data_IF_757930460906
#
_entry.id   IF_757930460906
#
_cell.length_a   1.000
_cell.length_b   1.000
_cell.length_c   1.000
_cell.angle_alpha   90.00
_cell.angle_beta   90.00
_cell.angle_gamma   90.00
#
_symmetry.space_group_name_H-M   'P 1'
#
loop_
_entity.id
_entity.type
_entity.pdbx_description
1 polymer ?
#
# COMPACT_ATOMS: atom_id res chain seq x y z
N UNK A 1 5.08 -21.82 19.92
CA UNK A 1 3.70 -21.17 19.26
C UNK A 1 4.35 -20.02 18.53
N UNK A 2 3.97 -19.83 17.72
CA UNK A 2 4.26 -18.50 16.49
C UNK A 2 3.53 -17.27 17.40
N UNK A 3 4.25 -16.30 17.31
CA UNK A 3 3.63 -14.79 17.67
C UNK A 3 3.68 -14.15 16.20
N UNK A 4 3.98 -14.61 15.32
CA UNK A 4 4.52 -14.05 14.03
C UNK A 4 2.41 -13.31 13.68
N UNK A 5 2.03 -12.16 13.43
CA UNK A 5 0.80 -12.11 13.32
C UNK A 5 1.01 -12.89 11.48
N UNK A 6 -0.12 -12.81 11.32
CA UNK A 6 -0.43 -13.16 9.53
C UNK A 6 -0.42 -12.01 8.94
N UNK A 7 0.30 -12.25 7.94
CA UNK A 7 0.88 -11.15 6.70
C UNK A 7 0.97 -11.79 5.39
N UNK A 8 -0.34 -10.90 4.97
CA UNK A 8 -0.29 -10.92 3.07
C UNK A 8 0.49 -10.33 2.55
N UNK A 9 0.66 -10.65 1.36
CA UNK A 9 1.57 -9.65 0.68
C UNK A 9 0.83 -9.01 -0.56
N UNK A 10 0.73 -7.97 -0.58
CA UNK A 10 0.37 -7.32 -1.79
C UNK A 10 0.62 -6.56 -2.80
N UNK A 11 1.05 -7.20 -4.27
CA UNK A 11 1.81 -5.81 -4.93
C UNK A 11 0.85 -4.41 -5.34
N UNK A 12 1.68 -3.56 -5.45
CA UNK A 12 1.10 -2.15 -5.90
C UNK A 12 1.83 -1.78 -6.60
N UNK A 13 1.39 -1.39 -7.48
CA UNK A 13 1.47 -0.10 -8.80
C UNK A 13 2.01 1.39 -8.50
N UNK A 14 2.85 1.48 -8.21
CA UNK A 14 2.76 3.08 -7.86
C UNK A 14 3.29 4.55 -8.88
N UNK A 15 2.38 5.38 -8.60
CA UNK A 15 2.73 6.47 -9.81
C UNK A 15 3.37 7.93 -8.77
N UNK A 16 4.76 8.14 -9.02
CA UNK A 16 4.85 9.19 -8.17
C UNK A 16 4.52 10.68 -8.75
N UNK A 17 4.57 11.78 -8.68
CA UNK A 17 4.31 13.09 -8.61
C UNK A 17 3.14 13.34 -9.44
N UNK A 18 2.08 12.59 -8.92
CA UNK A 18 0.56 12.72 -8.81
C UNK A 18 0.58 14.32 -8.66
N UNK A 19 -0.85 14.87 -9.19
CA UNK A 19 -1.63 16.05 -8.38
C UNK A 19 -2.31 15.71 -6.82
N UNK A 20 -2.57 14.85 -6.73
CA UNK A 20 -3.42 14.10 -5.69
C UNK A 20 -3.20 12.55 -5.25
N UNK A 21 -2.66 12.27 -3.83
CA UNK A 21 -2.73 11.04 -3.85
C UNK A 21 -3.74 10.39 -4.07
N UNK A 22 -4.00 9.28 -4.06
CA UNK A 22 -5.13 8.33 -4.61
C UNK A 22 -4.59 6.83 -4.93
N UNK A 23 -5.76 6.16 -4.24
CA UNK A 23 -6.09 4.29 -3.90
C UNK A 23 -6.63 4.55 -5.02
N UNK A 24 -6.55 3.55 -5.92
CA UNK A 24 -7.28 3.11 -6.75
C UNK A 24 -7.82 1.30 -7.15
N UNK A 25 -8.14 0.90 -6.06
CA UNK A 25 -8.87 -0.72 -5.85
C UNK A 25 -9.31 -1.03 -7.34
N UNK A 26 -8.68 -2.57 -7.51
CA UNK A 26 -9.45 -3.01 -9.04
C UNK A 26 -8.37 -3.96 -9.97
N UNK A 27 -8.68 -5.30 -9.72
CA UNK A 27 -7.70 -5.76 -10.95
C UNK A 27 -6.81 -6.47 -10.08
N UNK A 28 -6.11 -7.16 -10.29
CA UNK A 28 -4.89 -7.97 -9.52
C UNK A 28 -3.89 -6.92 -9.00
N UNK A 29 -3.64 -5.91 -8.71
CA UNK A 29 -2.82 -5.04 -8.37
C UNK A 29 -3.63 -3.81 -7.74
N UNK A 30 -3.15 -3.19 -6.78
CA UNK A 30 -3.69 -2.23 -6.23
C UNK A 30 -2.74 -0.84 -7.24
N UNK A 31 -3.28 -0.17 -7.57
CA UNK A 31 -2.63 0.97 -8.00
C UNK A 31 -2.72 2.37 -7.04
N UNK A 32 -1.61 2.74 -6.81
CA UNK A 32 -1.52 4.62 -5.76
C UNK A 32 -1.00 5.38 -6.25
N UNK A 33 -1.66 6.84 -6.16
CA UNK A 33 -0.84 7.94 -7.08
C UNK A 33 -0.01 8.02 -5.41
N UNK A 34 0.78 9.00 -5.97
CA UNK A 34 1.61 9.72 -4.85
C UNK A 34 2.15 11.00 -5.51
N UNK A 35 1.74 11.60 -4.49
CA UNK A 35 2.29 13.73 -5.15
C UNK A 35 3.89 13.46 -4.84
N UNK A 36 4.75 12.87 -3.82
CA UNK A 36 6.05 13.01 -4.07
C UNK A 36 6.96 12.45 -5.38
N UNK A 37 8.21 12.71 -5.06
CA UNK A 37 9.02 13.02 -6.01
C UNK A 37 9.48 11.25 -5.72
N UNK A 38 9.96 10.80 -7.00
CA UNK A 38 10.74 9.12 -6.35
C UNK A 38 12.12 9.39 -5.81
N UNK A 39 12.48 10.70 -4.90
CA UNK A 39 14.05 10.77 -4.44
C UNK A 39 13.75 10.68 -2.73
N UNK A 40 15.00 9.95 -2.52
CA UNK A 40 15.19 9.82 -0.78
C UNK A 40 14.30 9.06 -0.27
N UNK A 41 13.66 8.58 -0.62
CA UNK A 41 12.27 7.59 0.22
C UNK A 41 11.73 8.58 0.38
N UNK A 42 11.12 9.44 0.17
CA UNK A 42 10.24 10.13 0.28
C UNK A 42 8.82 9.21 -0.27
N UNK A 43 8.74 8.81 -1.28
CA UNK A 43 7.18 8.14 -1.76
C UNK A 43 7.37 7.02 -1.40
N UNK A 44 8.07 6.22 -0.56
CA UNK A 44 8.12 5.16 0.01
C UNK A 44 7.33 5.43 1.74
N UNK A 45 7.61 6.44 1.99
CA UNK A 45 6.99 7.37 3.15
C UNK A 45 5.62 7.25 3.75
N UNK A 46 5.34 7.62 1.76
CA UNK A 46 3.95 8.85 1.86
C UNK A 46 3.22 7.48 1.61
N UNK A 47 4.11 6.51 0.64
CA UNK A 47 3.14 5.14 0.63
C UNK A 47 2.55 4.38 1.57
N UNK A 48 3.74 4.31 2.39
CA UNK A 48 3.24 3.75 3.71
C UNK A 48 2.28 3.92 4.86
N UNK A 49 2.39 5.71 4.65
CA UNK A 49 1.38 6.25 5.16
C UNK A 49 -0.32 6.33 4.83
N UNK A 50 -0.01 6.50 3.83
CA UNK A 50 -1.36 6.15 2.85
C UNK A 50 -2.25 5.44 3.37
N UNK A 51 -1.43 3.86 3.44
CA UNK A 51 -1.69 2.72 3.01
C UNK A 51 -2.09 2.62 4.73
N UNK A 52 -1.46 2.89 5.52
CA UNK A 52 -2.06 2.92 7.25
C UNK A 52 -3.50 3.38 7.26
N UNK A 53 -3.42 4.52 6.56
CA UNK A 53 -5.01 5.21 6.54
C UNK A 53 -5.75 4.27 5.47
N UNK A 54 -5.34 3.69 4.86
CA UNK A 54 -6.67 2.99 3.74
C UNK A 54 -7.09 1.80 4.83
N UNK A 55 -6.40 1.08 5.24
CA UNK A 55 -6.32 -0.36 6.12
C UNK A 55 -6.40 -0.11 7.06
N UNK A 56 -6.16 0.85 7.79
CA UNK A 56 -6.76 1.06 8.97
C UNK A 56 -5.28 0.27 10.08
N UNK A 57 -4.00 0.63 9.35
CA UNK A 57 -2.94 -0.45 10.17
C UNK A 57 -2.11 0.73 10.61
N UNK A 58 -1.40 -0.35 11.73
CA UNK A 58 -0.12 0.99 12.15
C UNK A 58 0.70 1.13 10.69
N UNK A 59 1.74 2.20 11.17
CA UNK A 59 2.67 2.17 9.85
C UNK A 59 4.14 1.16 9.60
N UNK A 60 4.06 0.55 11.10
CA UNK A 60 5.12 -0.84 11.64
C UNK A 60 4.31 -2.20 11.06
N UNK A 61 2.97 -1.73 10.78
CA UNK A 61 2.20 -3.12 10.54
C UNK A 61 2.46 -3.41 8.61
N UNK A 62 3.37 -2.33 8.54
CA UNK A 62 3.41 -2.01 6.59
C UNK A 62 4.27 -2.42 6.49
N UNK A 63 5.02 -3.35 5.61
CA UNK A 63 6.58 -2.88 5.19
C UNK A 63 6.65 -3.36 3.81
N UNK A 64 7.43 -2.63 2.96
CA UNK A 64 7.78 -2.52 1.62
C UNK A 64 8.83 -3.99 1.80
N UNK A 65 8.08 -5.18 0.91
CA UNK A 65 9.83 -6.13 0.91
C UNK A 65 10.13 -6.16 -0.54
N UNK A 66 9.68 -5.69 -1.38
CA UNK A 66 10.31 -5.88 -2.69
C UNK A 66 10.28 -4.78 -3.34
N UNK A 67 11.00 -4.12 -4.38
CA UNK A 67 10.86 -2.91 -5.24
C UNK A 67 10.80 -1.67 -4.57
N UNK A 68 12.16 -1.27 -3.54
CA UNK A 68 11.76 0.32 -3.27
C UNK A 68 11.62 1.17 -3.86
N UNK A 69 12.94 0.58 -5.31
CA UNK A 69 13.47 2.15 -5.93
C UNK A 69 12.21 1.84 -7.49
N UNK A 70 11.65 0.88 -7.60
CA UNK A 70 10.86 0.10 -8.59
C UNK A 70 9.10 1.19 -8.50
N UNK A 71 8.06 0.97 -9.36
CA UNK A 71 7.48 1.24 -9.67
C UNK A 71 6.57 0.39 -9.25
N UNK A 72 6.46 -0.87 -9.19
CA UNK A 72 6.15 -1.74 -8.99
C UNK A 72 6.39 -2.33 -7.22
N UNK A 73 5.78 -2.27 -6.14
CA UNK A 73 6.76 -2.75 -5.15
C UNK A 73 5.34 -4.14 -4.24
N UNK A 74 6.12 -4.83 -3.61
CA UNK A 74 5.36 -5.85 -2.84
C UNK A 74 5.56 -5.19 -1.49
N UNK A 75 4.03 -5.39 -1.24
CA UNK A 75 3.91 -4.63 0.31
C UNK A 75 3.03 -6.12 1.32
N UNK A 76 4.19 -5.73 2.44
CA UNK A 76 3.47 -6.67 3.48
C UNK A 76 2.93 -6.32 4.20
N UNK A 77 1.67 -6.77 4.52
CA UNK A 77 0.90 -5.76 5.67
C UNK A 77 0.42 -6.92 6.82
N UNK A 78 0.07 -6.36 8.25
CA UNK A 78 -0.27 -7.29 9.19
C UNK A 78 -1.64 -7.98 9.05
N UNK A 79 -1.68 -8.53 8.13
CA UNK A 79 -3.37 -9.24 7.74
C UNK A 79 -3.51 -10.31 7.48
N UNK A 80 -4.36 -11.08 7.58
CA UNK A 80 -4.53 -12.18 7.30
C UNK A 80 -5.05 -11.90 5.67
N UNK A 81 -4.87 -13.00 4.90
CA UNK A 81 -5.35 -12.58 3.44
C UNK A 81 -6.61 -13.09 2.97
N UNK A 82 -7.47 -13.76 3.84
CA UNK A 82 -8.89 -13.35 3.76
C UNK A 82 -9.61 -11.64 4.16
N UNK A 83 -9.31 -11.04 5.32
CA UNK A 83 -9.61 -10.19 5.36
C UNK A 83 -8.48 -9.00 4.29
N UNK A 84 -7.58 -9.37 3.94
CA UNK A 84 -7.57 -8.63 2.81
C UNK A 84 -7.90 -8.44 1.32
N UNK A 85 -8.52 -9.67 1.12
CA UNK A 85 -9.37 -10.16 -0.41
C UNK A 85 -10.31 -9.26 0.04
N UNK A 86 -11.34 -9.87 0.99
CA UNK A 86 -12.74 -8.87 1.91
C UNK A 86 -12.60 -7.38 1.23
N UNK A 87 -11.27 -7.02 1.91
CA UNK A 87 -11.30 -5.53 1.97
C UNK A 87 -11.30 -4.87 0.79
N UNK A 88 -10.17 -5.48 -0.46
CA UNK A 88 -10.16 -5.10 -1.48
C UNK A 88 -11.08 -5.15 -2.14
N UNK A 89 -11.91 -6.11 -2.12
CA UNK A 89 -13.65 -6.51 -2.57
C UNK A 89 -14.65 -5.41 -2.66
N UNK A 90 -14.57 -4.70 -1.38
CA UNK A 90 -15.08 -3.83 -0.89
C UNK A 90 -14.80 -2.34 -0.96
N UNK A 91 -13.41 -2.38 -0.83
CA UNK A 91 -12.92 -0.94 -1.19
C UNK A 91 -13.00 0.13 -2.68
N UNK A 92 -13.76 1.21 -2.42
CA UNK A 92 -14.01 1.93 -3.08
C UNK A 92 -12.78 2.85 -3.33
N UNK A 93 -12.92 3.27 -4.17
CA UNK A 93 -11.06 4.41 -4.98
C UNK A 93 -11.48 5.96 -3.92
N UNK A 94 -10.00 5.66 -3.10
CA UNK A 94 -9.68 6.56 -2.46
C UNK A 94 -9.26 8.19 -2.95
N UNK A 95 -9.53 9.05 -2.61
CA UNK A 95 -8.83 10.48 -3.42
C UNK A 95 -8.36 11.08 -2.34
N UNK A 96 -6.93 11.56 -1.73
CA UNK A 96 -7.19 12.63 -0.78
C UNK A 96 -5.98 13.81 -1.46
N UNK A 97 -5.54 14.78 -1.15
CA UNK A 97 -5.40 16.07 -0.99
C UNK A 97 -3.84 16.12 -0.63
#
# INVERSE_FOLDING_TARGET
MTDQPCRSMITIKVVTNAKKREIIPGGPELKVKLTSLPIDGRANEELIELLSVFFGLKKSDIQIVRGQKDKRKVIALAIDRTTLISFLKTAQRVTTR
#
